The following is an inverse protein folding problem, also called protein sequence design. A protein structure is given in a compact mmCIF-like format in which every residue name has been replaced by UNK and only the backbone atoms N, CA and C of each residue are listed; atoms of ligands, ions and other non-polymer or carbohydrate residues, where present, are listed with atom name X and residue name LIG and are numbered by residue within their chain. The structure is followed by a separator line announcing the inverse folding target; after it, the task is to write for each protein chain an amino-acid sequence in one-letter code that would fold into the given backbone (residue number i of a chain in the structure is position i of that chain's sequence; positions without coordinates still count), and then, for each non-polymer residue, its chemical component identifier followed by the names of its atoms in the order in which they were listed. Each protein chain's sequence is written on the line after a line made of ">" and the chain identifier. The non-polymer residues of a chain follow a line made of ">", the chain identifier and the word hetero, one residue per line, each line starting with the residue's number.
data_IF_305101578310
#
_entry.id   IF_305101578310
#
_cell.length_a   1.000
_cell.length_b   1.000
_cell.length_c   1.000
_cell.angle_alpha   90.00
_cell.angle_beta   90.00
_cell.angle_gamma   90.00
#
_symmetry.space_group_name_H-M   'P 1'
#
loop_
_entity.id
_entity.type
_entity.pdbx_description
1 polymer ?
#
# COMPACT_ATOMS: atom_id res chain seq x y z
N UNK A 1 -15.69 -5.49 2.68
CA UNK A 1 -15.41 -6.62 1.83
C UNK A 1 -16.35 -7.70 3.40
N UNK A 2 -16.55 -8.71 3.35
CA UNK A 2 -17.10 -10.14 4.01
C UNK A 2 -15.75 -10.81 4.47
N UNK A 3 -15.16 -11.51 6.19
CA UNK A 3 -14.13 -12.25 6.14
C UNK A 3 -14.22 -13.64 5.62
N UNK A 4 -15.72 -13.92 5.31
CA UNK A 4 -15.83 -15.40 5.07
C UNK A 4 -17.53 -15.44 4.84
N UNK A 5 -17.35 -16.51 3.28
CA UNK A 5 -18.99 -17.06 3.13
C UNK A 5 -19.61 -17.43 4.06
N UNK A 6 -20.78 -16.79 3.87
CA UNK A 6 -22.01 -17.22 5.03
C UNK A 6 -23.13 -15.97 5.13
N UNK A 7 -23.86 -16.51 5.91
CA UNK A 7 -25.10 -15.66 6.33
C UNK A 7 -24.76 -14.75 7.31
N UNK A 8 -24.78 -13.47 7.50
CA UNK A 8 -25.43 -12.29 8.56
C UNK A 8 -26.41 -12.86 9.28
N UNK A 9 -25.74 -13.52 10.98
CA UNK A 9 -26.79 -14.12 12.07
C UNK A 9 -27.31 -12.68 12.91
N UNK A 10 -26.13 -12.23 13.36
CA UNK A 10 -26.47 -11.22 13.90
C UNK A 10 -25.37 -9.85 13.80
N UNK A 11 -26.42 -8.63 14.13
CA UNK A 11 -25.17 -7.54 14.45
C UNK A 11 -25.77 -6.37 15.71
N UNK A 12 -24.72 -6.67 16.32
CA UNK A 12 -24.57 -5.99 17.97
C UNK A 12 -24.38 -5.04 18.01
N UNK A 13 -25.12 -4.19 18.78
CA UNK A 13 -24.99 -2.49 18.94
C UNK A 13 -24.89 -2.81 20.66
N UNK A 14 -23.65 -1.57 20.45
CA UNK A 14 -23.96 -0.69 22.30
C UNK A 14 -24.21 0.39 22.67
N UNK A 15 -23.91 0.58 23.25
CA UNK A 15 -24.46 2.29 23.93
C UNK A 15 -24.64 3.16 22.32
N UNK A 16 -25.55 4.20 22.10
CA UNK A 16 -25.90 5.01 21.65
C UNK A 16 -25.94 4.37 19.81
N UNK A 17 -26.06 3.03 20.43
CA UNK A 17 -25.83 2.61 18.30
C UNK A 17 -24.66 2.60 18.05
N UNK A 18 -23.44 2.51 18.64
CA UNK A 18 -22.37 2.01 18.19
C UNK A 18 -22.30 0.45 17.90
N UNK A 19 -21.69 0.34 16.23
CA UNK A 19 -21.48 -0.85 16.28
C UNK A 19 -20.68 -1.56 16.92
N UNK A 20 -20.97 -2.69 17.49
CA UNK A 20 -19.88 -3.77 17.93
C UNK A 20 -19.73 -5.01 17.42
N UNK A 21 -20.24 -5.90 16.54
CA UNK A 21 -19.56 -6.78 16.01
C UNK A 21 -20.77 -7.17 15.07
N UNK A 22 -20.08 -7.86 13.98
CA UNK A 22 -21.15 -8.37 12.99
C UNK A 22 -20.58 -9.75 12.76
N UNK A 23 -21.78 -10.59 13.57
CA UNK A 23 -22.01 -12.08 13.33
C UNK A 23 -22.12 -12.97 11.82
N UNK A 24 -21.07 -13.68 11.26
CA UNK A 24 -20.99 -13.93 10.62
C UNK A 24 -21.22 -15.87 10.53
N UNK A 25 -22.21 -16.68 10.23
CA UNK A 25 -23.13 -18.15 10.08
C UNK A 25 -21.79 -18.13 9.00
N UNK A 26 -20.61 -19.47 8.98
CA UNK A 26 -19.65 -19.67 7.73
C UNK A 26 -20.49 -20.84 6.80
N UNK A 27 -20.48 -20.61 5.87
CA UNK A 27 -21.48 -21.45 4.83
C UNK A 27 -20.34 -21.59 3.79
N UNK A 28 -20.12 -22.53 3.22
CA UNK A 28 -19.09 -23.12 2.32
C UNK A 28 -17.89 -22.49 2.44
N UNK A 29 -16.45 -22.22 1.27
CA UNK A 29 -15.57 -21.79 0.95
C UNK A 29 -15.87 -20.80 -0.21
N UNK A 30 -16.70 -20.48 -0.14
CA UNK A 30 -16.64 -19.06 -2.16
C UNK A 30 -15.98 -18.29 -1.62
N UNK A 31 -15.80 -17.94 -2.60
CA UNK A 31 -14.87 -16.65 -2.33
C UNK A 31 -15.12 -15.76 -3.95
N UNK A 32 -14.71 -14.25 -3.21
CA UNK A 32 -14.78 -13.22 -4.65
C UNK A 32 -13.34 -13.39 -5.10
N UNK A 33 -13.54 -13.42 -6.77
CA UNK A 33 -12.21 -13.41 -7.41
C UNK A 33 -12.02 -12.38 -8.20
N UNK A 34 -11.06 -11.67 -8.35
CA UNK A 34 -10.68 -10.74 -8.71
C UNK A 34 -9.81 -10.81 -10.29
N UNK A 35 -9.34 -9.88 -11.06
CA UNK A 35 -9.33 -9.49 -12.05
C UNK A 35 -7.52 -10.10 -11.90
N UNK A 36 -6.64 -11.66 -12.23
CA UNK A 36 -5.31 -11.51 -12.19
C UNK A 36 -4.47 -11.35 -13.53
N UNK A 37 -3.58 -10.61 -13.15
CA UNK A 37 -2.51 -10.27 -13.96
C UNK A 37 -1.05 -10.68 -13.88
N UNK A 38 -0.54 -11.55 -14.74
CA UNK A 38 1.34 -11.65 -15.21
C UNK A 38 1.95 -10.99 -14.49
N UNK A 39 3.46 -11.09 -13.42
CA UNK A 39 3.80 -10.06 -13.69
C UNK A 39 4.93 -9.34 -15.10
N UNK A 40 4.44 -10.57 -15.80
CA UNK A 40 5.12 -9.82 -17.48
C UNK A 40 4.07 -8.88 -18.00
N UNK A 41 2.80 -8.56 -17.44
CA UNK A 41 1.76 -7.90 -18.20
C UNK A 41 1.74 -6.69 -17.11
N UNK A 42 2.06 -6.47 -15.85
CA UNK A 42 2.05 -5.57 -14.71
C UNK A 42 2.59 -4.18 -15.33
N UNK A 43 3.28 -4.33 -16.01
CA UNK A 43 4.13 -2.59 -16.26
C UNK A 43 3.16 -2.44 -17.84
N UNK A 44 2.77 -2.82 -18.82
CA UNK A 44 1.85 -2.42 -19.46
C UNK A 44 0.69 -2.43 -19.25
N UNK A 45 -0.25 -2.51 -18.18
CA UNK A 45 -1.39 -1.82 -17.59
C UNK A 45 -1.51 -0.64 -17.50
N UNK A 46 -2.85 -0.15 -17.92
CA UNK A 46 -3.62 1.00 -18.12
C UNK A 46 -3.88 1.34 -16.56
N UNK A 47 -3.34 2.53 -16.07
CA UNK A 47 -3.98 3.40 -14.57
C UNK A 47 -5.22 2.98 -14.63
N UNK A 48 -6.27 3.36 -15.39
CA UNK A 48 -7.77 3.16 -15.19
C UNK A 48 -8.33 1.42 -14.56
N UNK A 49 -7.24 0.25 -15.40
CA UNK A 49 -7.30 -0.97 -15.30
C UNK A 49 -6.98 -1.08 -13.58
N UNK A 50 -5.73 -0.90 -13.16
CA UNK A 50 -4.99 -0.98 -12.01
C UNK A 50 -5.66 -0.14 -10.80
N UNK A 51 -6.32 1.03 -10.89
CA UNK A 51 -7.77 1.63 -10.11
C UNK A 51 -8.86 0.95 -9.99
N UNK A 52 -9.19 0.47 -10.87
CA UNK A 52 -10.23 -0.47 -10.76
C UNK A 52 -10.44 -1.80 -10.26
N UNK A 53 -9.18 -2.44 -10.31
CA UNK A 53 -9.01 -3.66 -9.85
C UNK A 53 -8.28 -3.77 -8.30
N UNK A 54 -7.57 -2.58 -7.70
CA UNK A 54 -7.17 -1.60 -6.81
C UNK A 54 -8.85 -1.83 -6.02
N UNK A 55 -9.82 -1.06 -6.42
CA UNK A 55 -11.35 -0.50 -6.03
C UNK A 55 -11.96 -1.76 -5.70
N UNK A 56 -11.78 -2.51 -6.47
CA UNK A 56 -12.93 -3.52 -6.38
C UNK A 56 -12.43 -4.66 -5.62
N UNK A 57 -11.06 -4.83 -5.31
CA UNK A 57 -10.65 -5.47 -3.55
C UNK A 57 -10.72 -4.90 -2.88
N UNK A 58 -10.91 -3.75 -3.14
CA UNK A 58 -10.48 -3.09 -1.56
C UNK A 58 -9.07 -2.61 -1.06
N UNK A 59 -8.52 -2.61 -2.06
CA UNK A 59 -6.84 -2.70 -1.54
C UNK A 59 -6.02 -1.33 -2.25
N UNK A 60 -7.26 -0.23 -2.53
CA UNK A 60 -7.10 0.94 -2.82
C UNK A 60 -7.15 2.00 -1.18
N UNK A 61 -8.04 1.39 -0.65
CA UNK A 61 -8.11 2.17 0.99
C UNK A 61 -6.45 1.88 1.92
N UNK A 62 -6.19 1.01 1.17
CA UNK A 62 -3.96 0.82 1.71
C UNK A 62 -3.62 2.38 1.52
N UNK A 63 -3.45 2.60 -0.04
CA UNK A 63 -2.96 4.21 -0.12
C UNK A 63 -3.90 5.84 1.16
N UNK A 64 -2.47 5.92 1.26
CA UNK A 64 -2.57 7.56 2.11
C UNK A 64 -2.20 8.61 1.78
N UNK A 65 -2.70 9.59 1.23
CA UNK A 65 -2.14 10.62 1.02
C UNK A 65 -1.48 11.54 1.95
N UNK A 66 -0.50 12.57 1.41
CA UNK A 66 0.50 13.31 2.28
C UNK A 66 0.12 15.12 1.09
N UNK A 67 -0.04 16.20 2.09
CA UNK A 67 -0.75 15.83 3.25
C UNK A 67 -2.09 15.25 3.89
N UNK A 68 -2.38 15.72 5.14
CA UNK A 68 -3.92 14.64 5.96
C UNK A 68 -4.15 13.41 6.03
N UNK A 69 -3.13 12.33 5.34
CA UNK A 69 -3.35 11.35 5.28
C UNK A 69 -4.99 10.62 5.16
N UNK A 70 -5.74 10.98 4.13
CA UNK A 70 -6.73 10.43 3.65
C UNK A 70 -6.22 9.48 3.05
N UNK A 71 -7.77 8.25 2.60
CA UNK A 71 -7.91 7.56 1.15
C UNK A 71 -7.83 8.62 0.44
N UNK A 72 -7.12 8.80 -0.77
CA UNK A 72 -6.77 9.57 -2.09
C UNK A 72 -8.15 9.31 -3.00
N UNK A 73 -8.94 10.05 -3.72
CA UNK A 73 -10.14 10.21 -4.26
C UNK A 73 -9.75 9.62 -5.88
N UNK A 74 -10.40 8.89 -6.07
CA UNK A 74 -10.14 7.92 -7.21
C UNK A 74 -9.84 8.38 -8.46
N UNK A 75 -10.06 9.91 -8.63
CA UNK A 75 -10.10 10.44 -9.90
C UNK A 75 -8.49 11.54 -9.81
N UNK A 76 -7.78 11.49 -8.14
CA UNK A 76 -6.65 12.32 -7.85
C UNK A 76 -5.82 11.58 -8.26
N UNK A 77 -4.72 12.50 -8.34
CA UNK A 77 -3.64 12.23 -8.70
C UNK A 77 -2.11 12.23 -7.61
N UNK A 78 -1.66 11.61 -7.29
CA UNK A 78 -0.02 11.81 -6.92
C UNK A 78 0.73 12.04 -7.58
N UNK A 79 2.05 13.33 -7.37
CA UNK A 79 3.12 13.43 -8.07
C UNK A 79 3.86 13.05 -7.53
N UNK A 80 3.93 11.79 -6.69
CA UNK A 80 4.69 10.67 -6.56
C UNK A 80 4.54 9.99 -5.40
N UNK A 81 5.04 8.54 -5.21
CA UNK A 81 4.81 7.55 -4.33
C UNK A 81 5.24 7.21 -3.07
N UNK A 82 5.31 6.81 -2.28
CA UNK A 82 5.96 6.39 -1.27
C UNK A 82 6.14 5.10 -0.33
N UNK A 83 6.75 4.29 -1.14
CA UNK A 83 7.05 2.63 0.02
C UNK A 83 8.03 2.87 1.04
N UNK A 84 7.29 2.68 2.38
CA UNK A 84 8.21 2.90 3.47
C UNK A 84 8.45 1.09 3.57
N UNK A 85 9.79 0.81 2.87
CA UNK A 85 10.60 -0.78 3.33
C UNK A 85 11.56 -0.41 4.64
N UNK A 86 11.63 0.34 5.43
CA UNK A 86 11.97 -0.35 6.53
C UNK A 86 11.11 1.27 7.83
N UNK A 87 11.40 0.67 8.60
CA UNK A 87 11.05 1.00 10.31
C UNK A 87 12.23 1.12 11.14
N UNK A 88 12.13 2.23 11.88
CA UNK A 88 12.60 2.70 13.43
C UNK A 88 12.31 3.23 14.75
N UNK A 89 10.52 2.16 14.36
CA UNK A 89 10.17 2.32 15.44
C UNK A 89 10.73 1.48 16.83
N UNK A 90 10.48 1.70 17.92
CA UNK A 90 11.42 0.57 19.13
C UNK A 90 9.87 -0.54 18.96
N UNK A 91 11.02 -1.82 18.78
CA UNK A 91 10.51 -3.11 18.70
C UNK A 91 9.60 -3.60 17.54
N UNK A 92 10.19 -2.83 16.52
CA UNK A 92 9.26 -2.91 15.23
C UNK A 92 10.12 -4.10 14.33
N UNK A 93 9.71 -4.97 13.81
CA UNK A 93 9.93 -6.23 13.27
C UNK A 93 10.58 -5.70 11.98
N UNK A 94 11.92 -6.66 11.46
CA UNK A 94 12.76 -6.06 10.50
C UNK A 94 11.64 -5.96 9.07
N UNK A 95 11.72 -5.31 8.42
CA UNK A 95 10.68 -5.47 7.06
C UNK A 95 11.63 -5.98 5.61
N UNK A 96 13.00 -6.15 5.80
CA UNK A 96 13.57 -6.90 4.72
C UNK A 96 13.40 -8.37 5.26
N UNK A 97 13.48 -8.95 6.19
CA UNK A 97 12.83 -10.50 6.46
C UNK A 97 11.32 -10.46 6.23
N UNK A 98 10.42 -9.46 6.27
CA UNK A 98 9.06 -9.67 5.72
C UNK A 98 8.62 -10.17 4.35
N UNK A 99 9.97 -8.52 3.71
CA UNK A 99 9.69 -8.97 2.27
C UNK A 99 10.15 -9.56 1.60
N UNK A 100 11.76 -10.51 2.30
CA UNK A 100 12.34 -11.41 1.92
C UNK A 100 11.60 -12.74 1.58
N UNK A 101 10.24 -12.99 2.31
CA UNK A 101 9.25 -14.09 2.10
C UNK A 101 8.63 -14.26 0.83
N UNK A 102 8.44 -12.64 0.17
CA UNK A 102 7.12 -12.46 -0.90
C UNK A 102 7.81 -11.61 -1.48
N UNK A 103 9.34 -11.46 -2.03
CA UNK A 103 10.10 -10.87 -2.50
C UNK A 103 9.54 -10.49 -3.95
N UNK A 104 9.18 -11.42 -4.89
CA UNK A 104 8.17 -11.44 -6.15
C UNK A 104 6.99 -10.48 -6.19
N UNK A 105 6.54 -10.51 -5.12
CA UNK A 105 5.06 -9.99 -5.01
C UNK A 105 4.98 -8.73 -4.32
N UNK A 106 6.09 -8.41 -4.21
CA UNK A 106 6.19 -7.16 -3.30
C UNK A 106 7.29 -6.14 -4.86
N UNK A 107 8.22 -7.01 -5.55
CA UNK A 107 8.60 -6.14 -6.77
C UNK A 107 6.83 -5.81 -7.95
N UNK A 108 6.42 -7.04 -8.20
CA UNK A 108 5.45 -6.77 -8.87
C UNK A 108 3.99 -5.57 -8.48
N UNK A 109 4.25 -5.71 -7.06
CA UNK A 109 3.11 -4.37 -6.53
C UNK A 109 3.91 -2.76 -6.52
N UNK A 110 5.24 -3.06 -6.54
CA UNK A 110 5.70 -1.77 -7.05
C UNK A 110 5.45 -1.29 -8.27
N UNK A 111 5.47 -2.19 -9.38
CA UNK A 111 5.36 -2.16 -10.40
C UNK A 111 3.90 -1.77 -11.03
N UNK A 112 3.08 -2.34 -10.16
CA UNK A 112 1.51 -1.70 -10.16
C UNK A 112 1.33 -0.34 -9.94
N UNK A 113 1.67 -0.19 -8.46
CA UNK A 113 2.38 1.31 -8.15
C UNK A 113 3.21 2.02 -8.90
N UNK A 114 3.65 2.34 -10.06
CA UNK A 114 3.92 2.68 -10.76
C UNK A 114 3.15 3.18 -12.00
N UNK A 115 2.05 2.42 -11.92
CA UNK A 115 1.26 2.69 -13.29
C UNK A 115 0.25 4.38 -12.65
N UNK A 116 0.05 4.03 -11.60
CA UNK A 116 -1.14 5.35 -10.33
C UNK A 116 -0.58 6.83 -10.49
N UNK A 117 0.62 6.71 -10.73
CA UNK A 117 1.20 7.97 -11.03
C UNK A 117 2.09 8.09 -12.32
N UNK A 118 2.71 9.24 -12.53
CA UNK A 118 3.19 9.98 -13.60
C UNK A 118 5.06 10.07 -12.95
N UNK A 119 4.62 10.59 -12.01
CA UNK A 119 6.02 10.69 -10.85
C UNK A 119 6.61 9.25 -10.73
N UNK A 120 7.50 9.74 -9.39
CA UNK A 120 8.41 8.35 -9.20
C UNK A 120 7.76 7.41 -8.18
N UNK A 121 8.15 6.33 -7.83
CA UNK A 121 8.26 5.45 -6.77
C UNK A 121 8.92 5.35 -5.96
N UNK A 122 8.83 5.79 -4.90
CA UNK A 122 10.57 6.05 -3.93
C UNK A 122 10.33 4.87 -2.91
N UNK A 123 11.30 3.79 -2.81
CA UNK A 123 11.46 2.55 -2.08
C UNK A 123 12.27 3.20 -0.97
N UNK A 124 11.69 3.87 0.49
CA UNK A 124 13.22 3.51 1.40
C UNK A 124 12.97 2.78 1.97
N UNK A 125 14.34 2.54 2.00
CA UNK A 125 15.19 1.38 3.07
C UNK A 125 16.17 1.42 3.49
N UNK A 126 16.52 0.77 4.72
CA UNK A 126 17.70 0.58 4.96
C UNK A 126 18.98 0.38 4.58
N UNK A 127 20.30 0.99 4.54
CA UNK A 127 21.55 0.94 4.37
C UNK A 127 21.63 -0.27 3.99
N UNK A 128 22.30 -1.31 2.53
CA UNK A 128 22.61 -2.60 2.46
C UNK A 128 21.61 -3.45 2.84
N UNK A 129 20.10 -3.49 3.00
CA UNK A 129 19.33 -4.04 2.97
C UNK A 129 18.80 -4.47 1.34
N UNK A 130 18.38 -5.69 1.25
CA UNK A 130 18.41 -6.41 -0.20
C UNK A 130 16.64 -6.32 -0.38
N UNK A 131 16.45 -5.11 -0.54
CA UNK A 131 14.90 -4.79 -0.54
C UNK A 131 14.95 -4.87 -2.22
N UNK A 132 13.56 -5.79 -2.67
CA UNK A 132 13.88 -5.99 -4.39
C UNK A 132 13.24 -4.37 -5.28
N UNK A 133 13.30 -4.31 -6.40
CA UNK A 133 12.73 -3.39 -6.84
C UNK A 133 11.82 -3.69 -8.30
N UNK A 134 10.90 -3.13 -8.55
CA UNK A 134 10.12 -3.68 -9.85
C UNK A 134 11.22 -3.41 -11.02
N UNK A 135 10.33 -3.79 -12.32
CA UNK A 135 10.55 -3.65 -13.73
C UNK A 135 10.62 -2.27 -14.13
N UNK A 136 9.84 -1.25 -13.48
CA UNK A 136 9.50 0.13 -13.77
C UNK A 136 10.61 1.27 -13.41
N UNK A 137 11.13 1.68 -14.54
CA UNK A 137 11.98 2.52 -14.38
C UNK A 137 11.98 3.47 -13.95
N UNK A 138 10.70 4.07 -13.38
CA UNK A 138 10.25 4.81 -12.16
C UNK A 138 9.81 4.81 -10.90
N UNK A 139 10.39 3.46 -10.65
CA UNK A 139 10.98 2.91 -9.43
C UNK A 139 12.18 3.11 -8.66
N UNK A 140 12.34 4.10 -7.80
CA UNK A 140 13.73 4.30 -7.18
C UNK A 140 13.82 3.68 -5.95
N UNK A 141 14.95 3.22 -5.50
CA UNK A 141 15.52 2.99 -4.17
C UNK A 141 16.38 3.76 -3.25
N UNK A 142 16.09 4.45 -2.05
CA UNK A 142 16.58 5.35 -1.26
C UNK A 142 17.08 4.70 0.06
N UNK A 143 18.27 5.12 0.18
CA UNK A 143 18.69 4.72 1.59
C UNK A 143 18.36 5.60 2.53
N UNK A 144 17.66 5.61 3.63
CA UNK A 144 18.40 6.10 5.05
C UNK A 144 18.45 5.63 6.54
N UNK A 145 19.35 6.07 7.09
CA UNK A 145 19.88 5.53 8.27
C UNK A 145 19.39 7.09 9.50
N UNK A 146 19.94 6.05 10.80
CA UNK A 146 19.96 7.17 11.90
C UNK A 146 18.67 6.43 12.66
N UNK A 147 19.12 6.94 14.28
CA UNK A 147 17.93 6.87 15.04
C UNK A 147 16.47 7.54 14.76
N UNK A 148 15.35 6.58 15.36
CA UNK A 148 13.70 7.08 14.71
C UNK A 148 13.25 8.34 15.23
N UNK A 149 13.64 9.12 13.84
CA UNK A 149 12.60 9.09 13.02
C UNK A 149 12.83 8.82 11.58
N UNK A 150 13.99 8.01 11.67
CA UNK A 150 14.79 8.08 9.99
C UNK A 150 14.15 7.04 9.55
N UNK A 151 13.13 5.87 9.39
CA UNK A 151 12.21 5.21 9.29
C UNK A 151 11.19 5.28 8.88
N UNK A 152 10.32 6.41 9.18
CA UNK A 152 9.21 7.57 9.16
C UNK A 152 9.21 7.89 7.38
N UNK A 153 8.10 7.37 6.54
CA UNK A 153 7.92 7.74 5.34
C UNK A 153 7.50 9.23 5.39
N UNK A 154 7.26 9.89 6.36
CA UNK A 154 7.39 11.66 6.48
C UNK A 154 8.70 12.07 6.17
N UNK A 155 9.84 11.60 6.45
CA UNK A 155 11.37 11.40 6.75
C UNK A 155 11.85 12.08 5.19
N UNK A 156 11.14 10.38 4.85
CA UNK A 156 11.56 10.38 3.39
C UNK A 156 11.07 11.24 2.51
N UNK A 157 9.82 12.07 2.33
CA UNK A 157 8.82 12.83 1.94
C UNK A 157 9.66 14.02 2.27
N UNK A 158 9.89 14.17 3.07
CA UNK A 158 10.65 15.64 3.47
C UNK A 158 12.05 15.68 2.62
N UNK A 159 12.82 14.62 2.41
CA UNK A 159 14.04 14.86 1.80
C UNK A 159 13.79 15.11 0.31
N UNK A 160 12.96 13.85 -0.13
CA UNK A 160 12.88 13.27 -1.40
C UNK A 160 12.31 13.89 -2.50
N UNK A 161 11.04 14.49 -2.15
CA UNK A 161 10.11 14.96 -2.74
C UNK A 161 8.65 15.42 -1.55
N UNK A 162 9.15 16.99 -1.20
CA UNK A 162 8.42 17.62 0.28
C UNK A 162 7.02 17.94 -0.80
N UNK A 163 6.07 17.86 0.49
CA UNK A 163 4.55 18.02 -0.13
C UNK A 163 4.84 19.74 0.14
N UNK A 164 3.41 20.60 -0.45
CA UNK A 164 3.05 21.49 -0.26
C UNK A 164 1.33 21.98 -0.59
N UNK A 165 0.84 22.87 -0.65
CA UNK A 165 -0.37 23.19 -0.81
C UNK A 165 -1.21 22.44 -2.21
N UNK A 166 -0.14 22.34 -2.99
CA UNK A 166 -0.30 22.28 -4.38
C UNK A 166 0.17 20.99 -5.32
N UNK A 167 1.08 20.33 -4.15
CA UNK A 167 1.74 19.31 -4.37
C UNK A 167 1.20 18.01 -3.47
N UNK A 168 0.84 16.67 -4.05
CA UNK A 168 -0.12 15.51 -2.97
C UNK A 168 0.84 14.83 -3.48
N UNK A 169 1.30 13.87 -2.67
CA UNK A 169 2.06 12.52 -2.82
C UNK A 169 1.45 11.48 -1.62
N UNK A 170 1.68 10.34 -2.00
CA UNK A 170 0.84 9.19 -1.90
C UNK A 170 1.92 8.04 -0.50
N UNK A 171 1.21 7.80 -0.11
CA UNK A 171 1.92 6.31 1.06
C UNK A 171 1.17 5.21 0.90
N UNK A 172 2.08 4.33 0.97
CA UNK A 172 1.71 2.71 1.41
C UNK A 172 2.87 2.37 2.52
N UNK A 173 2.23 0.98 3.47
CA UNK A 173 3.25 0.05 3.50
C UNK A 173 3.85 -0.84 2.81
N UNK A 174 5.25 -1.25 3.33
CA UNK A 174 5.26 -2.51 2.69
C UNK A 174 4.74 -3.99 2.96
N UNK A 175 3.81 -3.90 3.78
CA UNK A 175 2.59 -4.86 4.69
C UNK A 175 1.50 -5.25 3.09
N UNK A 176 1.11 -4.09 2.63
CA UNK A 176 0.06 -3.73 1.99
C UNK A 176 0.65 -3.88 0.25
#
# INVERSE_FOLDING_TARGET
>A
TAPAAGTVSAINRGAKRILQSVVIDIEGDDEETFKFFSSDELTGLSKDVVINNLVESGLWTALRTRPYSAVPAIDSEASAIFVAAMDTSPLAGDPSVIIAENADSFADGLDVLARLTSGKVYVGKAPGSKIPTGKDSSVTSEEFSGPHPAGLVGTHIHFLSPVSATKTVWTVGYQD
#
